data_IF_256948388999
#
_entry.id   IF_256948388999
#
_cell.length_a   1.000
_cell.length_b   1.000
_cell.length_c   1.000
_cell.angle_alpha   90.00
_cell.angle_beta   90.00
_cell.angle_gamma   90.00
#
_symmetry.space_group_name_H-M   'P 1'
#
loop_
_entity.id
_entity.type
_entity.pdbx_description
1 polymer ?
#
# COMPACT_ATOMS: atom_id res chain seq x y z
N UNK A 1 -17.59 -14.55 -29.21
CA UNK A 1 -16.93 -14.19 -28.12
C UNK A 1 -17.65 -12.60 -27.22
N UNK A 2 -18.20 -12.95 -26.02
CA UNK A 2 -18.40 -12.11 -25.02
C UNK A 2 -17.42 -11.39 -24.61
N UNK A 3 -16.78 -10.05 -25.03
CA UNK A 3 -15.90 -9.44 -24.39
C UNK A 3 -16.01 -9.81 -22.75
N UNK A 4 -15.67 -10.34 -22.03
CA UNK A 4 -15.55 -9.63 -20.46
C UNK A 4 -14.96 -8.55 -20.03
N UNK A 5 -16.15 -7.80 -19.99
CA UNK A 5 -15.80 -6.55 -19.32
C UNK A 5 -15.35 -6.50 -17.66
N UNK A 6 -14.31 -5.93 -17.25
CA UNK A 6 -13.51 -5.91 -15.94
C UNK A 6 -13.82 -4.64 -15.49
N UNK A 7 -14.59 -4.45 -14.44
CA UNK A 7 -14.42 -3.30 -13.78
C UNK A 7 -13.85 -3.32 -12.19
N UNK A 8 -13.74 -2.21 -11.89
CA UNK A 8 -13.18 -1.33 -10.19
C UNK A 8 -14.54 -1.98 -9.61
N UNK A 9 -14.05 -3.40 -8.34
CA UNK A 9 -14.76 -3.50 -7.55
C UNK A 9 -14.75 -3.13 -6.20
N UNK A 10 -13.50 -2.73 -6.19
CA UNK A 10 -13.09 -2.14 -4.86
C UNK A 10 -11.73 -1.12 -5.26
N UNK A 11 -12.22 0.03 -4.42
CA UNK A 11 -10.98 1.16 -4.12
C UNK A 11 -10.77 1.16 -2.86
N UNK A 12 -9.18 1.59 -2.74
CA UNK A 12 -8.26 1.37 -1.07
C UNK A 12 -7.67 2.67 -1.24
N UNK A 13 -7.37 3.00 -0.51
CA UNK A 13 -6.35 4.41 0.52
C UNK A 13 -6.18 3.86 1.47
N UNK A 14 -4.77 4.03 1.49
CA UNK A 14 -3.76 4.12 2.83
C UNK A 14 -3.27 5.05 3.34
N UNK A 15 -4.01 6.16 3.83
CA UNK A 15 -3.13 7.65 4.80
C UNK A 15 -2.23 7.12 5.24
N UNK A 16 -1.30 6.38 5.92
CA UNK A 16 -0.67 6.46 7.25
C UNK A 16 0.76 5.14 6.14
N UNK A 17 1.38 5.28 5.93
CA UNK A 17 2.04 4.50 5.34
C UNK A 17 2.58 3.66 6.54
N UNK A 18 2.48 1.67 6.16
CA UNK A 18 2.29 0.66 6.80
C UNK A 18 0.81 0.56 8.23
N UNK A 19 0.49 1.72 8.10
CA UNK A 19 -1.30 1.28 8.83
C UNK A 19 -2.34 0.74 7.86
N UNK A 20 -3.43 0.40 8.22
CA UNK A 20 -4.60 0.09 7.70
C UNK A 20 -5.27 0.94 7.09
N UNK A 21 -6.01 0.55 5.91
CA UNK A 21 -6.37 2.07 4.85
C UNK A 21 -8.15 2.04 5.31
N UNK A 22 -8.67 2.30 4.62
CA UNK A 22 -10.17 2.96 4.23
C UNK A 22 -10.35 2.40 2.23
N UNK A 23 -12.01 1.72 2.74
CA UNK A 23 -12.15 1.35 1.32
C UNK A 23 -12.92 2.86 1.24
N UNK A 24 -13.28 3.35 -0.30
CA UNK A 24 -14.03 3.96 -1.20
C UNK A 24 -14.69 3.95 -2.33
N UNK A 25 -15.89 4.93 -1.98
CA UNK A 25 -16.63 4.93 -3.26
C UNK A 25 -16.13 5.07 -4.43
N UNK A 26 -15.36 6.49 -4.48
CA UNK A 26 -14.38 6.99 -5.43
C UNK A 26 -13.32 7.87 -5.04
N UNK A 27 -12.41 8.04 -5.81
CA UNK A 27 -11.55 8.52 -5.34
C UNK A 27 -10.60 9.72 -6.99
N UNK A 28 -10.45 10.56 -6.28
CA UNK A 28 -9.76 11.58 -7.31
C UNK A 28 -7.85 10.74 -7.04
N UNK A 29 -7.40 10.98 -8.40
CA UNK A 29 -6.16 10.64 -8.80
C UNK A 29 -5.42 11.76 -9.35
N UNK A 30 -4.62 12.15 -8.65
CA UNK A 30 -3.47 13.25 -8.95
C UNK A 30 -1.82 12.61 -9.78
N UNK A 31 -1.06 13.51 -10.17
CA UNK A 31 -0.28 13.27 -10.84
C UNK A 31 1.08 12.36 -9.62
N UNK A 32 0.67 12.17 -8.46
CA UNK A 32 1.31 11.12 -7.50
C UNK A 32 0.76 10.04 -7.26
N UNK A 33 -0.32 9.92 -7.68
CA UNK A 33 -1.16 8.73 -7.32
C UNK A 33 -2.90 8.98 -7.01
N UNK A 34 -3.49 8.24 -5.72
CA UNK A 34 -4.43 8.42 -5.30
C UNK A 34 -4.36 9.50 -4.21
N UNK A 35 -5.46 10.71 -4.45
CA UNK A 35 -5.49 11.99 -3.04
C UNK A 35 -5.29 11.23 -2.05
N UNK A 36 -4.40 11.35 -0.79
CA UNK A 36 -4.07 10.92 0.28
C UNK A 36 -3.75 9.83 0.86
N UNK A 37 -3.13 9.05 -0.67
CA UNK A 37 -2.38 7.83 -0.41
C UNK A 37 -1.11 7.80 0.22
N UNK A 38 -0.56 7.45 0.77
CA UNK A 38 0.62 7.45 1.74
C UNK A 38 1.42 8.51 1.54
N UNK A 39 0.34 9.94 2.09
CA UNK A 39 0.91 10.78 2.54
C UNK A 39 1.45 11.48 3.89
N UNK A 40 1.01 10.08 4.49
CA UNK A 40 1.62 10.33 6.04
C UNK A 40 2.29 9.39 6.59
N UNK A 41 3.26 9.47 7.21
CA UNK A 41 4.10 8.37 7.93
C UNK A 41 4.64 8.90 9.72
N UNK A 42 4.18 7.77 10.45
CA UNK A 42 4.97 7.94 11.64
C UNK A 42 6.52 7.95 11.65
N UNK A 43 7.32 8.80 11.78
CA UNK A 43 8.32 8.91 11.70
C UNK A 43 9.33 8.87 13.46
N UNK A 44 10.38 8.36 13.53
CA UNK A 44 10.96 8.15 14.54
C UNK A 44 12.00 9.53 14.96
N UNK A 45 11.75 10.21 16.00
CA UNK A 45 12.50 11.37 16.10
C UNK A 45 14.05 11.05 16.50
N UNK A 46 14.50 9.87 16.80
CA UNK A 46 15.79 10.12 16.68
C UNK A 46 16.48 9.79 16.07
N UNK A 47 15.82 9.43 14.83
CA UNK A 47 16.71 8.86 13.39
C UNK A 47 16.22 9.79 11.95
N UNK A 48 14.63 10.15 12.44
CA UNK A 48 14.08 11.12 11.46
C UNK A 48 13.96 10.10 10.17
N UNK A 49 13.59 9.13 10.30
CA UNK A 49 13.45 7.82 9.36
C UNK A 49 11.96 7.65 9.52
N UNK A 50 11.29 7.30 8.60
CA UNK A 50 9.61 6.87 9.18
C UNK A 50 9.70 5.56 9.10
N UNK A 51 8.99 4.90 9.69
CA UNK A 51 8.94 3.67 10.45
C UNK A 51 7.73 2.78 9.19
N UNK A 52 8.50 1.71 9.40
CA UNK A 52 7.92 0.48 8.27
C UNK A 52 7.18 -0.35 8.71
N UNK A 53 6.47 -1.32 8.52
CA UNK A 53 5.71 -2.42 9.37
C UNK A 53 7.02 -3.62 9.55
N UNK A 54 7.85 -3.47 8.75
CA UNK A 54 9.14 -4.45 8.85
C UNK A 54 9.36 -4.48 9.80
N UNK A 55 9.88 -2.69 10.67
CA UNK A 55 10.56 -2.35 11.86
C UNK A 55 9.67 -1.81 13.14
N UNK A 56 8.34 -2.07 12.85
CA UNK A 56 7.38 -1.33 13.46
C UNK A 56 6.03 -2.26 13.02
N UNK A 57 5.79 -3.92 13.26
CA UNK A 57 4.65 -4.26 13.17
C UNK A 57 3.48 -4.27 13.47
N UNK A 58 3.50 -3.52 14.26
CA UNK A 58 2.27 -2.83 15.47
C UNK A 58 1.03 -2.03 14.54
N UNK A 59 2.46 -0.59 13.48
CA UNK A 59 1.66 -0.15 12.42
C UNK A 59 0.54 -0.73 11.68
N UNK A 60 0.34 -1.92 11.79
CA UNK A 60 -0.52 -3.04 10.39
C UNK A 60 -1.30 -3.19 11.23
N UNK A 61 -1.79 -2.72 13.19
CA UNK A 61 -2.98 -3.02 13.72
C UNK A 61 -4.01 -1.81 13.89
N UNK A 62 -3.01 -0.40 13.28
CA UNK A 62 -3.81 0.51 14.01
C UNK A 62 -4.40 0.87 12.01
N UNK A 63 -5.14 1.74 12.52
CA UNK A 63 -6.22 2.21 11.29
C UNK A 63 -6.49 3.95 10.91
N UNK A 64 -5.72 4.21 10.17
CA UNK A 64 -5.87 5.60 9.21
C UNK A 64 -7.21 5.62 8.58
N UNK A 65 -7.65 6.74 8.03
CA UNK A 65 -8.96 7.75 7.96
C UNK A 65 -8.75 8.91 7.29
N UNK A 66 -9.20 9.33 5.97
CA UNK A 66 -9.01 11.02 6.16
C UNK A 66 -10.37 11.58 6.72
N UNK A 67 -10.38 12.50 7.42
CA UNK A 67 -11.83 13.02 7.40
C UNK A 67 -11.51 14.65 8.06
N UNK A 68 -12.28 15.78 6.99
CA UNK A 68 -11.87 17.26 6.80
C UNK A 68 -10.47 17.17 6.38
N UNK A 69 -9.87 16.28 5.63
CA UNK A 69 -8.60 16.93 4.88
C UNK A 69 -7.24 16.76 5.80
N UNK A 70 -7.19 15.89 6.49
CA UNK A 70 -7.03 15.73 8.06
C UNK A 70 -6.54 14.26 7.97
N UNK A 71 -6.01 13.30 8.66
CA UNK A 71 -5.60 12.19 9.05
C UNK A 71 -6.42 11.84 10.62
N UNK A 72 -6.74 11.06 10.74
CA UNK A 72 -7.61 10.32 11.84
C UNK A 72 -6.95 8.57 11.67
N UNK A 73 -6.10 8.65 13.35
CA UNK A 73 -5.36 7.58 13.33
C UNK A 73 -6.18 6.59 14.61
N UNK A 74 -7.06 5.49 14.01
CA UNK A 74 -7.49 4.62 15.17
C UNK A 74 -6.37 3.63 15.40
N UNK A 75 -6.46 3.28 17.11
CA UNK A 75 -5.40 2.62 17.79
C UNK A 75 -5.97 1.31 17.66
N UNK A 76 -5.14 0.32 17.93
CA UNK A 76 -5.67 -1.10 18.15
C UNK A 76 -7.02 -1.41 19.16
N UNK A 77 -7.04 -0.62 20.27
CA UNK A 77 -8.02 -0.44 21.37
C UNK A 77 -9.28 0.03 20.98
N UNK A 78 -9.23 1.08 19.58
CA UNK A 78 -10.40 1.68 19.51
C UNK A 78 -10.20 3.27 20.02
N UNK A 79 -9.29 3.41 20.25
CA UNK A 79 -8.82 4.74 20.73
C UNK A 79 -8.44 5.52 19.47
N UNK A 80 -8.86 7.13 19.69
CA UNK A 80 -8.55 8.13 18.25
C UNK A 80 -6.85 8.45 19.07
N UNK A 81 -5.80 8.32 18.08
CA UNK A 81 -4.44 9.06 18.67
C UNK A 81 -4.47 10.67 18.34
N UNK A 82 -4.29 11.29 19.45
CA UNK A 82 -4.65 12.88 19.58
C UNK A 82 -3.81 13.35 19.03
N UNK A 83 -2.45 13.06 19.38
CA UNK A 83 -1.46 13.76 19.20
C UNK A 83 0.10 12.76 18.58
N UNK A 84 1.03 12.81 18.55
CA UNK A 84 2.41 12.85 18.81
C UNK A 84 2.82 11.93 19.84
N UNK A 85 2.53 12.49 21.03
CA UNK A 85 2.35 11.73 22.56
C UNK A 85 2.19 10.01 22.77
N UNK A 86 0.71 10.50 22.28
CA UNK A 86 -0.02 9.27 22.30
C UNK A 86 0.30 8.21 21.35
N UNK A 87 0.75 8.58 19.77
CA UNK A 87 1.80 7.49 19.02
C UNK A 87 2.79 7.35 19.98
N UNK A 88 3.72 8.19 20.34
CA UNK A 88 4.70 7.31 21.10
C UNK A 88 4.49 6.36 22.37
N UNK A 89 3.69 7.19 23.29
CA UNK A 89 3.02 5.56 24.05
C UNK A 89 2.82 4.35 23.31
N UNK A 90 1.85 4.37 22.30
CA UNK A 90 1.49 3.29 21.80
C UNK A 90 2.86 2.81 21.45
N UNK A 91 3.56 3.13 20.73
CA UNK A 91 4.96 2.32 19.76
C UNK A 91 5.61 2.22 20.95
N UNK A 92 5.84 2.58 22.47
CA UNK A 92 6.83 2.28 23.47
C UNK A 92 8.15 3.18 22.90
N UNK A 93 8.24 4.16 22.15
CA UNK A 93 9.42 4.91 21.51
C UNK A 93 9.11 6.88 20.88
N UNK A 94 9.65 7.51 21.10
CA UNK A 94 9.82 9.12 20.32
C UNK A 94 8.89 8.67 19.15
N UNK A 95 7.90 8.95 18.86
CA UNK A 95 7.51 9.63 17.26
C UNK A 95 7.01 10.52 16.86
N UNK A 96 6.32 11.02 16.06
CA UNK A 96 5.84 12.15 15.61
C UNK A 96 5.26 11.47 14.10
N UNK A 97 4.09 11.67 13.70
CA UNK A 97 3.02 12.03 12.32
C UNK A 97 3.45 13.45 11.35
N UNK A 98 4.24 12.68 10.41
CA UNK A 98 4.75 13.51 9.44
C UNK A 98 3.68 13.76 8.56
N UNK A 99 3.27 14.56 7.58
CA UNK A 99 2.94 15.03 6.03
C UNK A 99 3.81 15.28 5.36
N UNK A 100 3.76 14.31 4.24
CA UNK A 100 4.57 14.49 2.88
C UNK A 100 4.54 15.83 2.47
N UNK A 101 5.64 16.63 1.77
CA UNK A 101 5.23 18.25 1.13
C UNK A 101 5.57 18.14 -0.47
N UNK A 102 5.08 19.07 -0.78
CA UNK A 102 5.69 18.90 -2.50
C UNK A 102 7.42 18.70 -2.51
N UNK A 103 8.16 19.14 -1.48
CA UNK A 103 9.72 18.89 -1.71
C UNK A 103 10.11 18.21 -0.82
N UNK A 104 9.86 17.26 -0.45
CA UNK A 104 9.96 16.50 0.82
C UNK A 104 9.91 14.76 0.10
N UNK A 105 10.76 13.78 0.51
CA UNK A 105 10.81 12.56 0.14
C UNK A 105 10.78 11.62 1.14
N UNK A 106 9.51 11.20 1.60
CA UNK A 106 9.64 9.38 2.70
C UNK A 106 11.30 8.47 2.37
N UNK A 107 12.32 9.03 3.80
CA UNK A 107 13.00 8.26 4.40
C UNK A 107 13.05 6.95 5.14
N UNK A 108 13.25 5.45 4.92
CA UNK A 108 12.86 4.65 6.33
C UNK A 108 14.07 3.98 5.45
N UNK A 109 14.00 2.97 6.44
CA UNK A 109 15.12 1.18 6.07
C UNK A 109 14.42 0.52 5.23
N UNK A 110 15.03 0.06 4.71
CA UNK A 110 14.85 -1.35 3.68
C UNK A 110 15.78 -2.11 3.95
N UNK A 111 15.19 -3.75 4.64
CA UNK A 111 16.07 -4.63 4.55
C UNK A 111 16.38 -5.71 3.85
N UNK A 112 17.00 -6.23 3.16
CA UNK A 112 17.77 -7.05 2.23
C UNK A 112 17.68 -8.38 2.60
N UNK A 113 17.14 -8.77 3.69
CA UNK A 113 16.92 -10.23 3.64
C UNK A 113 15.62 -10.46 2.92
N UNK A 114 16.27 -12.05 2.49
CA UNK A 114 15.10 -13.13 1.94
C UNK A 114 14.79 -14.25 3.31
N UNK A 115 13.14 -14.20 3.01
CA UNK A 115 12.82 -15.44 3.88
C UNK A 115 12.16 -15.00 4.69
N UNK A 116 11.00 -16.21 5.08
CA UNK A 116 9.96 -15.65 5.71
C UNK A 116 9.52 -14.86 7.22
N UNK A 117 11.12 -15.12 7.58
CA UNK A 117 11.44 -14.25 9.00
C UNK A 117 12.46 -13.18 8.90
N UNK A 118 12.99 -12.59 7.49
CA UNK A 118 14.04 -11.78 7.29
C UNK A 118 14.18 -10.73 8.08
N UNK A 119 12.97 -9.65 8.64
CA UNK A 119 12.93 -8.82 9.32
C UNK A 119 13.15 -9.63 10.87
N UNK A 120 13.47 -10.64 10.88
CA UNK A 120 13.22 -10.76 12.49
C UNK A 120 14.65 -11.30 12.95
N UNK A 121 15.49 -11.52 12.01
CA UNK A 121 16.90 -12.06 11.61
C UNK A 121 17.76 -10.91 12.46
N UNK A 122 18.50 -10.60 13.47
CA UNK A 122 19.49 -9.89 13.90
C UNK A 122 20.83 -9.40 12.57
N UNK A 123 20.81 -10.57 11.89
CA UNK A 123 21.97 -10.25 10.70
C UNK A 123 21.73 -9.36 9.40
N UNK A 124 20.21 -9.01 9.62
CA UNK A 124 19.48 -8.18 8.55
C UNK A 124 20.56 -7.07 8.67
N UNK A 125 20.70 -6.65 7.17
CA UNK A 125 21.22 -5.58 7.01
C UNK A 125 20.30 -4.01 7.04
N UNK A 126 20.20 -3.35 7.52
CA UNK A 126 19.18 -2.14 7.01
C UNK A 126 19.88 -0.96 6.24
N UNK A 127 19.10 -0.75 5.24
CA UNK A 127 19.54 0.50 4.23
C UNK A 127 18.58 1.10 4.48
N UNK A 128 19.36 2.68 4.87
CA UNK A 128 18.09 3.77 4.32
C UNK A 128 17.48 4.08 2.98
N UNK A 129 16.63 4.49 2.61
CA UNK A 129 16.26 4.26 1.54
C UNK A 129 15.13 5.81 0.86
N UNK A 130 15.41 6.11 0.11
CA UNK A 130 14.61 7.92 -0.23
C UNK A 130 13.62 7.28 -1.04
N UNK A 131 12.06 7.48 -0.92
CA UNK A 131 11.15 7.22 -1.51
C UNK A 131 10.93 8.23 -2.85
N UNK A 132 9.53 8.46 -3.37
CA UNK A 132 9.10 9.65 -4.47
C UNK A 132 9.30 10.85 -3.56
N UNK A 133 9.32 12.04 -4.14
CA UNK A 133 8.92 13.55 -3.40
C UNK A 133 7.27 13.00 -3.16
N UNK A 134 6.68 14.05 -2.14
CA UNK A 134 5.28 13.99 -2.28
C UNK A 134 4.32 12.98 -1.18
N UNK A 135 5.45 11.95 -1.20
CA UNK A 135 4.40 10.69 -0.42
C UNK A 135 5.48 9.89 0.31
N UNK A 136 5.16 9.03 0.97
CA UNK A 136 5.70 7.56 1.85
C UNK A 136 5.53 6.45 0.88
N UNK A 137 5.30 6.47 -0.43
CA UNK A 137 5.59 5.11 -1.21
C UNK A 137 6.53 4.40 -1.07
N UNK A 138 6.38 3.28 -1.26
CA UNK A 138 7.71 2.21 -1.29
C UNK A 138 8.62 2.06 -2.43
N UNK A 139 7.73 2.94 -3.77
CA UNK A 139 8.71 2.44 -5.27
C UNK A 139 8.50 3.90 -5.48
N UNK A 140 9.64 4.30 -6.34
CA UNK A 140 9.81 5.55 -7.16
C UNK A 140 9.44 5.26 -8.62
N UNK A 141 8.73 4.11 -9.02
CA UNK A 141 8.24 3.73 -10.19
C UNK A 141 6.88 3.23 -10.21
N UNK A 142 6.13 3.37 -9.63
CA UNK A 142 4.64 3.15 -8.99
C UNK A 142 4.17 3.81 -8.52
N UNK A 143 2.44 4.53 -8.51
CA UNK A 143 2.19 5.14 -8.14
C UNK A 143 0.41 4.94 -7.46
N UNK A 144 0.14 3.55 -8.62
CA UNK A 144 -0.99 2.91 -7.92
C UNK A 144 -0.76 1.21 -8.11
N UNK A 145 -1.54 0.50 -7.49
CA UNK A 145 -1.44 -0.88 -7.59
C UNK A 145 -2.48 -0.87 -7.75
N UNK A 146 -2.87 -2.33 -8.75
CA UNK A 146 -4.00 -3.00 -8.97
C UNK A 146 -3.98 -4.60 -8.75
N UNK A 147 -4.83 -5.24 -8.03
CA UNK A 147 -5.00 -6.51 -8.42
C UNK A 147 -6.18 -7.14 -8.52
N UNK A 148 -6.31 -8.17 -9.31
CA UNK A 148 -7.89 -9.16 -9.45
C UNK A 148 -7.68 -9.60 -8.39
N UNK A 149 -9.56 -9.57 -8.05
CA UNK A 149 -10.07 -10.57 -6.90
C UNK A 149 -9.66 -12.09 -6.96
N UNK A 150 -9.90 -12.51 -8.11
CA UNK A 150 -9.75 -13.64 -8.91
C UNK A 150 -8.38 -13.81 -8.71
N UNK A 151 -6.83 -13.13 -8.92
CA UNK A 151 -5.97 -13.11 -8.63
C UNK A 151 -5.61 -13.73 -7.27
N UNK A 152 -5.80 -13.01 -6.20
CA UNK A 152 -6.03 -12.94 -4.54
C UNK A 152 -6.78 -14.18 -4.43
N UNK A 153 -7.40 -14.72 -4.90
CA UNK A 153 -8.21 -16.14 -4.39
C UNK A 153 -8.85 -15.90 -3.04
N UNK A 154 -8.37 -16.86 -2.17
CA UNK A 154 -8.79 -17.00 -0.82
C UNK A 154 -8.51 -16.29 -0.06
N UNK A 155 -6.84 -15.64 -0.02
CA UNK A 155 -6.43 -14.47 0.76
C UNK A 155 -7.39 -13.57 0.90
N UNK A 156 -6.83 -13.28 1.93
CA UNK A 156 -7.39 -11.56 2.45
C UNK A 156 -6.95 -10.62 1.99
N UNK A 157 -7.53 -9.83 0.99
CA UNK A 157 -7.35 -8.94 0.19
C UNK A 157 -6.12 -7.70 0.72
N UNK A 158 -6.51 -7.03 2.26
CA UNK A 158 -5.80 -6.68 2.48
C UNK A 158 -4.56 -6.83 3.17
N UNK A 159 -3.89 -7.78 2.71
CA UNK A 159 -2.46 -8.16 2.70
C UNK A 159 -1.45 -8.01 1.87
N UNK A 160 -2.01 -7.55 0.51
CA UNK A 160 -1.24 -6.88 -0.82
C UNK A 160 -1.81 -5.36 -0.50
N UNK A 161 -2.90 -4.98 0.16
CA UNK A 161 -2.63 -3.24 0.26
C UNK A 161 -3.06 -2.56 -1.23
N UNK A 162 -3.41 -3.39 -2.04
CA UNK A 162 -4.07 -2.42 -3.47
C UNK A 162 -4.82 -1.44 -3.20
N UNK A 163 -4.44 -0.36 -4.33
CA UNK A 163 -5.27 0.68 -4.69
C UNK A 163 -6.90 0.43 -5.36
N UNK A 164 -6.67 -0.70 -6.74
CA UNK A 164 -7.64 -0.62 -7.22
C UNK A 164 -7.97 -2.19 -6.76
N UNK A 165 -8.80 -2.91 -6.92
CA UNK A 165 -9.48 -4.17 -7.06
C UNK A 165 -10.15 -4.12 -8.07
N UNK A 166 -9.83 -5.34 -8.95
CA UNK A 166 -10.59 -5.47 -10.02
C UNK A 166 -11.56 -6.59 -10.01
N UNK A 167 -12.40 -7.32 -10.83
CA UNK A 167 -13.67 -8.04 -10.27
C UNK A 167 -13.12 -9.46 -11.38
N UNK A 168 -12.10 -9.24 -12.21
CA UNK A 168 -11.36 -10.56 -12.94
C UNK A 168 -10.50 -10.91 -12.57
N UNK A 169 -9.49 -11.06 -13.66
CA UNK A 169 -7.79 -11.67 -13.43
C UNK A 169 -7.33 -11.33 -14.82
N UNK A 170 -6.22 -11.28 -14.41
CA UNK A 170 -5.47 -11.41 -16.31
C UNK A 170 -4.44 -10.04 -16.06
N UNK A 171 -5.21 -9.34 -14.80
CA UNK A 171 -4.02 -7.85 -15.17
C UNK A 171 -2.66 -7.91 -15.24
N UNK A 172 -1.96 -8.72 -14.95
CA UNK A 172 -0.52 -9.42 -15.57
C UNK A 172 0.06 -9.18 -16.81
N UNK A 173 -1.03 -9.19 -17.94
CA UNK A 173 -0.58 -9.62 -18.67
C UNK A 173 -0.67 -7.76 -19.37
N UNK A 174 -1.43 -6.62 -18.61
CA UNK A 174 -2.03 -5.64 -19.04
C UNK A 174 0.22 -4.38 -18.61
N UNK A 175 0.69 -5.40 -18.46
CA UNK A 175 2.60 -4.82 -18.10
C UNK A 175 2.76 -4.39 -19.48
N UNK A 176 3.35 -2.85 -19.39
CA UNK A 176 3.51 -1.82 -21.49
C UNK A 176 2.60 -1.78 -21.58
N UNK A 177 1.05 -1.76 -21.34
CA UNK A 177 0.32 -1.14 -21.88
C UNK A 177 -0.49 0.02 -21.26
N UNK A 178 -1.68 0.28 -21.69
CA UNK A 178 -2.05 1.87 -21.02
C UNK A 178 -3.60 1.67 -20.76
N UNK A 179 -4.10 1.71 -19.65
CA UNK A 179 -5.51 1.11 -18.92
C UNK A 179 -6.01 2.40 -19.04
N UNK A 180 -7.17 2.64 -19.02
CA UNK A 180 -8.17 3.84 -18.91
C UNK A 180 -9.05 3.56 -17.96
N UNK A 181 -9.25 3.73 -16.49
CA UNK A 181 -10.49 3.62 -15.40
C UNK A 181 -11.25 5.06 -15.34
N UNK A 182 -12.56 4.66 -15.85
CA UNK A 182 -12.94 6.44 -15.59
C UNK A 182 -11.82 7.17 -16.61
N UNK A 183 -12.02 8.73 -16.24
CA UNK A 183 -11.19 9.60 -16.12
C UNK A 183 -9.93 9.48 -16.27
N UNK A 184 -9.16 8.74 -15.60
CA UNK A 184 -7.63 8.89 -15.51
C UNK A 184 -7.17 7.56 -16.71
N UNK A 185 -5.76 7.55 -16.80
CA UNK A 185 -4.79 7.14 -17.70
C UNK A 185 -3.74 6.78 -16.86
N UNK A 186 -3.50 5.38 -16.84
CA UNK A 186 -2.45 4.66 -16.26
C UNK A 186 -1.41 4.04 -17.21
N UNK A 187 -0.44 4.43 -17.01
CA UNK A 187 0.89 3.56 -18.02
C UNK A 187 1.00 2.02 -16.73
N UNK A 188 0.44 1.04 -17.07
CA UNK A 188 1.31 0.13 -16.33
C UNK A 188 2.79 -0.73 -16.32
N UNK A 189 4.22 -0.46 -15.60
CA UNK A 189 4.71 -0.57 -15.15
C UNK A 189 5.28 -1.54 -15.23
N UNK A 190 5.13 -2.15 -14.21
CA UNK A 190 5.59 -3.69 -13.85
C UNK A 190 4.57 -4.39 -12.56
N UNK A 191 4.73 -5.74 -13.01
CA UNK A 191 4.36 -6.54 -11.46
C UNK A 191 5.18 -6.48 -10.46
N UNK A 192 4.47 -6.47 -9.15
CA UNK A 192 4.44 -6.01 -7.83
C UNK A 192 5.24 -7.30 -7.28
N UNK A 193 6.58 -7.18 -7.12
CA UNK A 193 7.35 -8.25 -5.86
C UNK A 193 6.62 -7.77 -4.94
N UNK A 194 6.23 -9.08 -3.92
CA UNK A 194 5.68 -9.27 -2.86
C UNK A 194 6.58 -9.41 -1.53
N UNK A 195 6.50 -8.88 -0.92
CA UNK A 195 7.79 -8.87 0.43
C UNK A 195 7.11 -9.83 1.82
N UNK A 196 7.96 -10.51 2.95
CA UNK A 196 7.03 -10.59 3.96
C UNK A 196 5.68 -10.05 4.89
N UNK A 197 5.93 -8.34 4.27
CA UNK A 197 4.58 -8.20 4.85
C UNK A 197 3.08 -8.84 4.08
N UNK A 198 3.69 -9.60 3.38
CA UNK A 198 1.96 -9.97 3.12
C UNK A 198 1.71 -11.43 4.30
N UNK A 199 2.66 -11.96 5.22
CA UNK A 199 3.00 -13.08 5.80
C UNK A 199 2.37 -12.29 7.15
N UNK A 200 2.44 -11.06 7.21
CA UNK A 200 1.82 -10.65 8.57
C UNK A 200 0.30 -10.79 9.24
N UNK A 201 0.11 -11.35 10.57
CA UNK A 201 -1.36 -11.22 10.72
C UNK A 201 -1.65 -9.16 11.19
N UNK A 202 -2.73 -9.26 10.69
CA UNK A 202 -3.18 -7.80 10.68
C UNK A 202 -5.46 -8.04 11.25
N UNK A 203 -5.72 -7.22 12.14
CA UNK A 203 -6.54 -7.38 12.08
C UNK A 203 -7.61 -8.01 12.00
N UNK A 204 -9.02 -8.38 12.68
CA UNK A 204 -10.46 -8.79 11.48
C UNK A 204 -9.78 -10.14 11.64
N UNK A 205 -9.00 -10.86 12.29
CA UNK A 205 -9.00 -12.56 11.84
C UNK A 205 -7.92 -12.82 10.67
N UNK A 206 -7.24 -12.10 10.69
CA UNK A 206 -6.12 -11.98 9.63
C UNK A 206 -4.98 -12.48 10.21
N UNK A 207 -4.59 -13.95 10.69
CA UNK A 207 -3.76 -14.66 11.09
C UNK A 207 -2.11 -14.23 10.43
N UNK A 208 -1.05 -14.56 11.08
CA UNK A 208 0.03 -14.84 10.15
C UNK A 208 0.52 -16.29 9.74
N UNK A 209 0.69 -15.95 8.62
CA UNK A 209 0.36 -17.12 7.19
C UNK A 209 1.29 -16.91 6.48
N UNK A 210 2.76 -17.66 6.71
CA UNK A 210 4.07 -17.36 5.82
C UNK A 210 3.55 -18.09 4.51
N UNK A 211 3.03 -19.24 4.48
CA UNK A 211 2.43 -20.16 3.15
C UNK A 211 2.20 -18.72 1.92
N UNK A 212 1.86 -17.66 2.41
CA UNK A 212 1.23 -16.65 1.37
C UNK A 212 2.21 -16.41 0.40
N UNK A 213 3.34 -16.20 1.39
CA UNK A 213 4.60 -15.53 0.48
C UNK A 213 5.30 -16.88 0.11
N UNK A 214 5.51 -17.85 0.38
CA UNK A 214 6.07 -18.92 -0.23
C UNK A 214 5.11 -19.38 -1.42
N UNK A 215 3.77 -19.84 -1.45
CA UNK A 215 3.67 -20.06 -2.83
C UNK A 215 3.26 -18.80 -3.97
N UNK A 216 2.94 -17.29 -3.68
CA UNK A 216 3.48 -16.54 -4.39
C UNK A 216 4.87 -16.38 -5.12
N UNK A 217 6.11 -16.78 -4.29
CA UNK A 217 7.58 -16.84 -4.95
C UNK A 217 7.24 -18.32 -6.14
N UNK A 218 6.59 -19.48 -5.40
CA UNK A 218 7.24 -20.56 -6.05
C UNK A 218 5.71 -20.56 -7.70
N UNK A 219 4.82 -19.78 -7.23
CA UNK A 219 3.71 -19.97 -7.96
C UNK A 219 3.76 -18.65 -9.48
N UNK A 220 4.53 -17.82 -9.14
CA UNK A 220 4.03 -16.09 -9.34
C UNK A 220 5.15 -15.86 -9.46
N UNK A 221 6.82 -16.47 -9.23
CA UNK A 221 8.41 -15.71 -9.37
C UNK A 221 8.42 -14.27 -8.56
N UNK A 222 7.66 -14.41 -7.19
CA UNK A 222 7.92 -13.36 -6.19
C UNK A 222 6.52 -12.44 -6.50
N UNK A 223 5.74 -12.29 -7.52
CA UNK A 223 4.66 -11.47 -7.71
C UNK A 223 3.62 -11.60 -7.80
N UNK A 224 2.58 -10.45 -6.98
CA UNK A 224 1.21 -10.24 -7.29
C UNK A 224 0.33 -9.25 -7.57
N UNK A 225 -0.50 -9.04 -8.35
CA UNK A 225 -0.59 -7.93 -9.14
C UNK A 225 0.09 -6.60 -10.21
N UNK A 226 -0.18 -5.62 -10.11
CA UNK A 226 0.62 -4.83 -11.65
C UNK A 226 0.84 -3.40 -10.60
N UNK A 227 1.35 -2.78 -10.78
CA UNK A 227 1.90 -1.00 -10.65
C UNK A 227 2.01 0.07 -11.48
N UNK A 228 1.26 0.99 -11.32
CA UNK A 228 0.93 1.71 -12.76
C UNK A 228 1.47 3.53 -12.24
N UNK A 229 1.71 4.01 -13.51
CA UNK A 229 1.90 5.54 -13.47
C UNK A 229 0.86 6.21 -13.65
N UNK A 230 0.67 7.13 -13.18
CA UNK A 230 -0.52 8.31 -13.63
C UNK A 230 -0.21 9.19 -15.08
N UNK A 231 -0.74 9.09 -16.04
CA UNK A 231 -0.75 9.56 -17.11
C UNK A 231 -0.87 10.91 -17.44
N UNK A 232 -2.84 10.84 -16.88
CA UNK A 232 -3.89 11.77 -16.87
C UNK A 232 -4.68 11.34 -15.01
N UNK A 233 -4.81 12.53 -15.03
CA UNK A 233 -5.00 12.08 -13.51
C UNK A 233 -6.41 12.91 -13.94
N UNK A 234 -7.21 12.33 -12.49
CA UNK A 234 -8.90 12.48 -12.88
C UNK A 234 -9.88 11.67 -11.91
N UNK A 235 -10.96 11.62 -12.18
CA UNK A 235 -11.81 11.07 -10.78
C UNK A 235 -11.96 9.13 -10.71
N UNK A 236 -12.11 8.40 -10.33
CA UNK A 236 -12.20 6.40 -10.50
C UNK A 236 -13.40 6.56 -9.27
N UNK A 237 -14.07 5.20 -9.98
CA UNK A 237 -15.61 5.17 -9.55
C UNK A 237 -15.62 3.48 -9.10
N UNK A 238 -15.72 3.46 -7.74
CA UNK A 238 -16.59 1.56 -7.73
C UNK A 238 -17.67 1.20 -9.01
N UNK A 239 -17.02 0.52 -9.62
CA UNK A 239 -17.84 0.23 -10.92
C UNK A 239 -17.51 0.73 -12.64
N UNK A 240 -16.45 1.88 -12.34
CA UNK A 240 -15.59 2.06 -13.27
C UNK A 240 -14.95 1.04 -14.22
N UNK A 241 -15.86 1.02 -15.29
CA UNK A 241 -14.80 0.22 -16.62
C UNK A 241 -13.55 -0.14 -17.15
N UNK A 242 -12.57 -1.09 -17.17
CA UNK A 242 -11.62 -1.27 -17.20
C UNK A 242 -11.27 -1.46 -18.98
N UNK A 243 -10.91 -0.36 -19.70
CA UNK A 243 -10.07 -0.28 -20.71
C UNK A 243 -8.35 -0.42 -21.14
N UNK A 244 -7.64 -1.65 -21.75
CA UNK A 244 -6.85 -1.46 -21.74
C UNK A 244 -6.34 -1.14 -23.10
N UNK A 245 -5.10 -0.50 -23.95
CA UNK A 245 -4.92 -0.08 -24.86
C UNK A 245 -4.02 -0.81 -25.57
#
# INVERSE_FOLDING_TARGET
>A
MTRVVTRVAELWRYPVKSMQGERLSEVLVGPTGLAGDREWAVVDTGTGLALTGRRAPELLFAQATIVDDDVRITLPDGSVAADDDALSVWLDRPVALRRATATTSGRFEIGLAEGDDADRDPSVQWYEWEGPVGTFHDSTRTQVSIIGAATVGTWNMRRFRPNVVIDGTGEDEWVGSAVQIGDVTLSVVKQIDRCVMTTRAQPGGIDRDVDVLRTIIRDRANNLGIGARVRTPGLILVGDTIQVA
#
